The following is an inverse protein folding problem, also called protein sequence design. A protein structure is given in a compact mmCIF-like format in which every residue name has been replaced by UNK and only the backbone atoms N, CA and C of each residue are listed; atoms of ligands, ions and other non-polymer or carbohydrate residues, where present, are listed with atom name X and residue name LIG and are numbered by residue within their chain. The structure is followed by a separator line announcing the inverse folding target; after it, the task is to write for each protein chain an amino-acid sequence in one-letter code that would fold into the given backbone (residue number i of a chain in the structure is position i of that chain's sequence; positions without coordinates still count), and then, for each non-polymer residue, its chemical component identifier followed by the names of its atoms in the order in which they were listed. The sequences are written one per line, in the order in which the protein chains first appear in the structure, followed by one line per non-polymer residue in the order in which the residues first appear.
data_IF_763773559493
#
_entry.id   IF_763773559493
#
_cell.length_a   1.000
_cell.length_b   1.000
_cell.length_c   1.000
_cell.angle_alpha   90.00
_cell.angle_beta   90.00
_cell.angle_gamma   90.00
#
_symmetry.space_group_name_H-M   'P 1'
#
loop_
_entity.id
_entity.type
_entity.pdbx_description
1 polymer ?
#
# COMPACT_ATOMS: atom_id res chain seq x y z
N UNK A 1 -26.77 14.46 -18.74
CA UNK A 1 -25.99 14.40 -19.84
C UNK A 1 -24.30 14.49 -19.07
N UNK A 2 -23.76 13.57 -18.75
CA UNK A 2 -22.73 13.36 -17.88
C UNK A 2 -21.40 12.49 -18.80
N UNK A 3 -21.13 13.80 -19.29
CA UNK A 3 -19.98 12.60 -20.61
C UNK A 3 -19.07 13.92 -20.88
N UNK A 4 -18.15 14.42 -19.93
CA UNK A 4 -16.79 15.37 -20.30
C UNK A 4 -15.76 14.18 -20.95
N UNK A 5 -15.85 13.06 -21.65
CA UNK A 5 -15.36 11.93 -22.29
C UNK A 5 -13.80 11.37 -20.93
N UNK A 6 -14.09 11.76 -20.14
CA UNK A 6 -12.81 11.00 -19.21
C UNK A 6 -12.84 9.78 -19.17
N UNK A 7 -11.91 8.98 -19.39
CA UNK A 7 -11.12 7.74 -18.95
C UNK A 7 -11.37 7.62 -17.28
N UNK A 8 -12.12 7.03 -17.10
CA UNK A 8 -12.28 6.34 -15.50
C UNK A 8 -11.75 5.32 -14.70
N UNK A 9 -11.78 4.62 -15.55
CA UNK A 9 -10.86 3.01 -15.38
C UNK A 9 -10.33 2.71 -17.12
N UNK A 10 -9.53 2.01 -16.79
CA UNK A 10 -8.71 1.38 -17.76
C UNK A 10 -7.93 0.51 -18.04
N UNK A 11 -7.99 -0.71 -18.05
CA UNK A 11 -7.30 -2.45 -17.86
C UNK A 11 -5.94 -2.22 -18.86
N UNK A 12 -5.03 -2.54 -17.83
CA UNK A 12 -3.91 -2.85 -18.92
C UNK A 12 -3.11 -3.65 -18.46
N UNK A 13 -2.30 -4.40 -19.49
CA UNK A 13 -1.10 -5.90 -19.39
C UNK A 13 -0.10 -5.22 -18.75
N UNK A 14 -0.20 -5.23 -17.32
CA UNK A 14 1.25 -4.65 -16.67
C UNK A 14 1.53 -5.81 -15.60
N UNK A 15 3.17 -5.83 -15.28
CA UNK A 15 3.63 -6.02 -14.06
C UNK A 15 3.67 -5.04 -13.24
N UNK A 16 3.28 -5.49 -11.82
CA UNK A 16 3.21 -4.49 -10.51
C UNK A 16 4.28 -3.84 -10.75
N UNK A 17 5.95 -5.14 -10.95
CA UNK A 17 7.19 -3.50 -11.04
C UNK A 17 7.04 -2.57 -12.08
N UNK A 18 6.40 -2.82 -13.05
CA UNK A 18 6.20 -1.86 -13.98
C UNK A 18 5.59 -0.23 -14.07
N UNK A 19 4.62 -1.15 -12.71
CA UNK A 19 3.67 0.55 -12.46
C UNK A 19 4.48 0.77 -11.41
N UNK A 20 5.26 0.21 -10.74
CA UNK A 20 6.33 0.86 -9.38
C UNK A 20 6.98 1.74 -10.53
N UNK A 21 7.69 1.35 -10.97
CA UNK A 21 8.52 1.94 -12.11
C UNK A 21 7.74 3.36 -12.26
N UNK A 22 6.55 3.61 -13.26
CA UNK A 22 5.91 4.43 -13.43
C UNK A 22 5.53 5.43 -12.85
N UNK A 23 4.74 4.94 -11.72
CA UNK A 23 4.43 5.75 -10.55
C UNK A 23 5.84 6.57 -10.02
N UNK A 24 7.32 6.07 -10.13
CA UNK A 24 8.27 6.26 -9.49
C UNK A 24 7.95 6.77 -7.73
N UNK A 25 7.15 6.33 -6.71
CA UNK A 25 7.58 6.20 -5.38
C UNK A 25 8.58 6.39 -5.20
N UNK A 26 8.74 7.42 -3.84
CA UNK A 26 9.73 7.76 -2.65
C UNK A 26 10.28 6.78 -1.87
N UNK A 27 8.91 5.97 -1.87
CA UNK A 27 9.29 4.80 -0.88
C UNK A 27 8.13 3.68 -1.30
N UNK A 28 8.40 2.27 -0.92
CA UNK A 28 7.60 1.59 -1.13
C UNK A 28 7.01 0.18 -0.07
N UNK A 29 6.04 0.47 0.57
CA UNK A 29 6.01 -0.25 1.60
C UNK A 29 4.70 -1.40 1.49
N UNK A 30 5.11 -2.76 2.36
CA UNK A 30 4.14 -3.81 2.09
C UNK A 30 3.42 -4.34 3.10
N UNK A 31 2.23 -4.31 3.33
CA UNK A 31 1.88 -4.82 4.04
C UNK A 31 1.78 -6.72 4.14
N UNK A 32 2.29 -6.63 5.64
CA UNK A 32 2.36 -8.69 5.57
C UNK A 32 2.53 -8.97 7.34
N UNK A 33 1.85 -10.33 7.62
CA UNK A 33 1.78 -10.76 8.61
C UNK A 33 3.21 -10.73 9.12
N UNK A 34 3.81 -11.23 7.78
CA UNK A 34 5.58 -11.57 8.20
C UNK A 34 6.48 -10.35 8.44
N UNK A 35 5.90 -9.03 8.41
CA UNK A 35 6.72 -7.82 8.50
C UNK A 35 6.96 -7.33 9.87
N UNK A 36 7.57 -6.45 9.64
CA UNK A 36 8.20 -5.84 11.12
C UNK A 36 7.18 -5.35 11.91
N UNK A 37 7.23 -5.22 13.29
CA UNK A 37 5.92 -4.54 14.09
C UNK A 37 6.10 -3.11 13.83
N UNK A 38 4.91 -2.85 13.31
CA UNK A 38 4.93 -0.97 13.21
C UNK A 38 3.72 -0.39 14.19
N UNK A 39 3.67 0.58 14.65
CA UNK A 39 2.84 1.28 14.90
C UNK A 39 1.74 1.91 14.21
N UNK A 40 0.57 1.43 14.02
CA UNK A 40 0.06 2.53 13.07
C UNK A 40 0.20 4.14 13.00
N UNK A 41 0.50 4.94 14.19
CA UNK A 41 0.74 6.00 13.93
C UNK A 41 2.62 6.12 13.57
N UNK A 42 3.06 5.47 13.94
CA UNK A 42 4.91 5.76 13.26
C UNK A 42 4.57 5.27 12.05
N UNK A 43 3.99 4.13 11.33
CA UNK A 43 4.08 4.35 10.51
C UNK A 43 2.96 5.51 9.05
N UNK A 44 1.85 5.55 9.96
CA UNK A 44 1.33 7.06 8.92
C UNK A 44 2.65 8.28 9.05
N UNK A 45 3.56 8.27 10.03
CA UNK A 45 4.56 9.55 9.74
C UNK A 45 5.33 9.15 9.08
N UNK A 46 5.86 8.06 8.81
CA UNK A 46 6.49 7.20 7.54
C UNK A 46 6.45 7.81 6.40
N UNK A 47 4.60 7.17 6.17
CA UNK A 47 3.79 8.02 5.09
C UNK A 47 3.99 9.05 4.94
N UNK A 48 3.86 10.34 5.62
CA UNK A 48 3.69 11.97 5.93
C UNK A 48 4.69 12.11 5.22
N UNK A 49 6.30 11.54 6.07
CA UNK A 49 7.51 11.83 5.74
C UNK A 49 7.65 11.84 3.89
N UNK A 50 7.11 11.06 3.70
CA UNK A 50 7.63 10.56 2.01
C UNK A 50 6.82 11.45 1.20
N UNK A 51 7.60 11.91 0.37
CA UNK A 51 6.98 12.92 -0.88
C UNK A 51 6.12 12.57 -1.83
N UNK A 52 5.87 11.00 -1.97
CA UNK A 52 5.20 10.36 -3.04
C UNK A 52 4.95 9.02 -2.69
N UNK A 53 4.83 8.03 -1.42
CA UNK A 53 4.59 6.94 -0.79
C UNK A 53 3.48 6.14 -1.84
N UNK A 54 4.06 4.86 -1.62
CA UNK A 54 3.02 3.29 -2.07
C UNK A 54 3.41 2.71 -1.06
N UNK A 55 2.25 2.22 -0.90
CA UNK A 55 1.21 1.13 0.20
C UNK A 55 0.95 -0.10 -0.92
N UNK A 56 1.70 -1.16 -0.72
CA UNK A 56 1.06 -2.60 -1.33
C UNK A 56 0.33 -3.34 0.22
N UNK A 57 -0.96 -3.81 -0.55
CA UNK A 57 -1.92 -4.11 0.53
C UNK A 57 -2.73 -5.61 -0.45
N UNK A 58 -2.46 -6.48 0.15
CA UNK A 58 -2.68 -8.01 -0.29
C UNK A 58 -4.13 -7.62 -0.56
N UNK A 59 -4.65 -7.79 -1.79
CA UNK A 59 -6.16 -8.17 -2.34
C UNK A 59 -6.52 -9.75 -2.42
N UNK A 60 -6.09 -10.29 -2.15
CA UNK A 60 -6.47 -11.99 -2.04
C UNK A 60 -7.11 -12.21 -0.65
N UNK A 61 -7.89 -13.52 -0.67
CA UNK A 61 -8.18 -14.14 0.18
C UNK A 61 -7.39 -14.78 1.61
N UNK A 62 -6.23 -15.06 0.92
CA UNK A 62 -5.48 -16.20 1.78
C UNK A 62 -3.84 -16.18 0.73
N UNK A 63 -2.92 -16.50 1.51
CA UNK A 63 -1.28 -16.45 1.04
C UNK A 63 -0.74 -15.59 1.24
N UNK A 64 0.94 -15.60 0.72
CA UNK A 64 1.73 -14.69 1.30
C UNK A 64 1.92 -14.05 -0.71
N UNK A 65 2.57 -13.43 -0.40
CA UNK A 65 3.13 -12.18 -1.50
C UNK A 65 4.75 -13.25 -1.98
N UNK A 66 4.33 -13.28 -3.36
CA UNK A 66 6.01 -14.43 -4.05
C UNK A 66 7.53 -13.00 -3.94
N UNK A 67 8.37 -14.00 -3.76
CA UNK A 67 9.86 -13.07 -3.44
C UNK A 67 9.78 -12.12 -4.74
N UNK A 68 9.35 -12.22 -5.95
CA UNK A 68 9.23 -10.85 -6.30
C UNK A 68 8.96 -9.99 -5.97
N UNK A 69 7.17 -9.57 -5.56
CA UNK A 69 6.81 -8.53 -5.10
C UNK A 69 7.19 -8.27 -3.56
N UNK A 70 7.96 -9.00 -3.04
CA UNK A 70 8.55 -8.38 -1.40
C UNK A 70 9.86 -7.79 -1.86
N UNK A 71 10.58 -8.34 -2.86
CA UNK A 71 11.88 -7.61 -3.29
C UNK A 71 11.45 -6.06 -4.19
N UNK A 72 10.38 -5.73 -4.35
CA UNK A 72 9.61 -4.62 -4.93
C UNK A 72 9.68 -3.19 -3.43
N UNK A 73 9.59 -3.91 -2.38
CA UNK A 73 9.26 -3.02 -1.37
C UNK A 73 10.41 -2.54 -0.72
N UNK A 74 10.82 -1.43 -0.13
CA UNK A 74 11.37 -0.76 0.67
C UNK A 74 11.59 -1.29 2.22
N UNK A 75 10.45 -1.63 2.53
CA UNK A 75 10.01 -2.04 3.70
C UNK A 75 8.82 -3.01 4.07
N UNK A 76 9.27 -4.23 4.17
CA UNK A 76 7.45 -5.18 4.82
C UNK A 76 7.24 -5.27 6.39
N UNK A 77 5.89 -4.49 6.55
CA UNK A 77 5.43 -4.06 7.73
C UNK A 77 4.08 -4.36 8.09
N UNK A 78 3.73 -5.20 9.53
CA UNK A 78 2.55 -5.38 9.89
C UNK A 78 2.51 -4.32 11.49
N UNK A 79 0.76 -3.83 10.72
CA UNK A 79 0.26 -3.06 11.87
C UNK A 79 -0.45 -3.63 12.82
N UNK A 80 -0.84 -5.29 12.97
CA UNK A 80 -1.17 -5.73 14.02
C UNK A 80 -1.11 -7.41 13.92
N UNK A 81 -0.82 -7.83 15.06
CA UNK A 81 -0.25 -9.18 15.12
C UNK A 81 -1.29 -10.38 14.66
N UNK A 82 -2.51 -9.92 14.55
CA UNK A 82 -3.91 -10.83 13.70
C UNK A 82 -3.39 -10.73 12.47
N UNK A 83 -4.06 -11.46 11.64
CA UNK A 83 -4.12 -11.47 10.50
C UNK A 83 -5.72 -10.24 10.31
N UNK A 84 -5.51 -9.26 9.28
CA UNK A 84 -6.47 -8.39 8.69
C UNK A 84 -6.68 -8.94 7.20
N UNK A 85 -8.25 -8.41 7.11
CA UNK A 85 -9.31 -7.96 6.02
C UNK A 85 -8.73 -7.25 5.11
N UNK A 86 -8.47 -7.10 3.97
CA UNK A 86 -7.81 -5.97 3.26
C UNK A 86 -8.44 -4.56 2.97
N UNK A 87 -9.76 -4.57 3.39
CA UNK A 87 -10.31 -3.15 3.68
C UNK A 87 -10.07 -2.69 5.00
N UNK A 88 -10.04 -3.75 6.00
CA UNK A 88 -9.50 -3.23 7.23
C UNK A 88 -8.28 -2.71 7.44
N UNK A 89 -7.21 -3.35 6.82
CA UNK A 89 -5.83 -2.83 7.05
C UNK A 89 -5.69 -1.72 6.45
N UNK A 90 -6.31 -1.22 5.11
CA UNK A 90 -6.82 -0.05 4.16
C UNK A 90 -7.33 1.07 5.11
N UNK A 91 -8.42 0.76 5.83
CA UNK A 91 -8.81 1.62 6.44
C UNK A 91 -8.05 2.43 7.70
N UNK A 92 -7.40 1.29 8.29
CA UNK A 92 -7.00 1.51 9.53
C UNK A 92 -5.04 2.27 9.10
N UNK A 93 -4.79 2.09 8.09
CA UNK A 93 -3.81 2.61 7.15
C UNK A 93 -4.33 4.06 7.25
N UNK A 94 -5.58 4.76 6.50
CA UNK A 94 -6.67 6.01 6.33
C UNK A 94 -6.17 6.70 7.18
N UNK A 95 -7.19 6.00 8.53
CA UNK A 95 -7.32 7.00 9.40
C UNK A 95 -5.67 7.36 10.11
N UNK A 96 -4.97 6.73 9.99
CA UNK A 96 -3.34 7.04 10.77
C UNK A 96 -3.42 8.28 10.13
N UNK A 97 -2.92 7.99 8.94
CA UNK A 97 -2.79 8.99 7.63
C UNK A 97 -3.15 10.10 8.01
N UNK A 98 -4.81 9.98 8.08
CA UNK A 98 -5.66 10.85 8.30
C UNK A 98 -4.91 12.00 9.47
N UNK A 99 -4.89 11.29 10.47
CA UNK A 99 -4.88 11.70 11.76
C UNK A 99 -3.58 12.46 11.81
N UNK A 100 -2.47 11.91 11.08
CA UNK A 100 -0.81 12.28 10.94
C UNK A 100 -0.98 13.97 9.94
N UNK A 101 -2.17 14.02 9.31
CA UNK A 101 -1.50 15.06 8.43
C UNK A 101 -2.89 16.46 8.86
N UNK A 102 -3.62 16.33 9.48
CA UNK A 102 -5.06 17.06 10.47
C UNK A 102 -3.61 17.28 11.43
#
# INVERSE_FOLDING_TARGET
TAEDGRELLSIQRKPLRQLLKELSPSTVLLMSEAGEAVNPRELANLIKESSRPAVLVGGFPHGGFAEETINLAESVVKIFDEPLEAWVAVSRILCAVEEAVL
#
